data_IF_773269900117
#
_entry.id   IF_773269900117
#
_cell.length_a   1.000
_cell.length_b   1.000
_cell.length_c   1.000
_cell.angle_alpha   90.00
_cell.angle_beta   90.00
_cell.angle_gamma   90.00
#
_symmetry.space_group_name_H-M   'P 1'
#
loop_
_entity.id
_entity.type
_entity.pdbx_description
1 polymer ?
#
# COMPACT_ATOMS: atom_id res chain seq x y z
N UNK A 1 4.04 20.53 -18.87
CA UNK A 1 2.79 19.23 -19.02
C UNK A 1 2.25 18.88 -18.82
N UNK A 2 0.84 18.55 -18.76
CA UNK A 2 -0.34 17.89 -18.10
C UNK A 2 -0.14 16.17 -17.56
N UNK A 3 -0.14 15.32 -16.65
CA UNK A 3 0.52 13.97 -16.10
C UNK A 3 -0.82 13.34 -16.89
N UNK A 4 -0.79 12.02 -17.28
CA UNK A 4 -1.86 11.25 -17.97
C UNK A 4 -2.41 10.79 -16.62
N UNK A 5 -3.77 10.02 -16.90
CA UNK A 5 -4.42 9.28 -15.91
C UNK A 5 -3.60 8.57 -15.21
N UNK A 6 -2.80 7.71 -15.97
CA UNK A 6 -2.22 6.38 -15.71
C UNK A 6 -1.05 6.63 -14.71
N UNK A 7 -0.23 8.09 -15.15
CA UNK A 7 0.49 8.44 -14.07
C UNK A 7 -0.09 9.02 -12.80
N UNK A 8 -0.97 9.64 -12.74
CA UNK A 8 -1.74 10.50 -11.50
C UNK A 8 -2.41 9.37 -10.85
N UNK A 9 -3.06 8.07 -11.26
CA UNK A 9 -3.19 6.77 -10.42
C UNK A 9 -2.42 5.89 -9.64
N UNK A 10 -1.01 6.06 -10.55
CA UNK A 10 0.06 5.81 -9.96
C UNK A 10 0.81 6.52 -8.73
N UNK A 11 0.50 7.89 -9.06
CA UNK A 11 0.93 8.30 -7.58
C UNK A 11 0.27 8.56 -6.80
N UNK A 12 -1.23 8.66 -7.25
CA UNK A 12 -2.00 8.17 -5.57
C UNK A 12 -2.21 7.00 -4.84
N UNK A 13 -1.63 5.71 -5.82
CA UNK A 13 -1.44 4.62 -4.90
C UNK A 13 -0.31 4.80 -4.14
N UNK A 14 1.09 5.68 -4.88
CA UNK A 14 2.14 5.60 -3.86
C UNK A 14 1.65 6.90 -2.59
N UNK A 15 0.87 7.83 -2.67
CA UNK A 15 0.43 8.90 -1.51
C UNK A 15 -0.38 7.83 -0.38
N UNK A 16 -1.24 6.97 -0.70
CA UNK A 16 -2.44 6.09 -0.19
C UNK A 16 -1.25 5.15 0.41
N UNK A 17 -0.59 4.24 -0.45
CA UNK A 17 0.03 3.10 0.40
C UNK A 17 1.52 3.88 1.54
N UNK A 18 2.02 4.77 1.52
CA UNK A 18 3.36 5.29 1.96
C UNK A 18 2.65 6.34 3.16
N UNK A 19 1.32 7.07 3.19
CA UNK A 19 1.14 7.97 3.92
C UNK A 19 0.67 7.11 5.60
N UNK A 20 0.74 7.07 6.70
CA UNK A 20 0.45 6.39 7.69
C UNK A 20 -0.64 6.68 8.14
N UNK A 21 -1.64 5.92 8.66
CA UNK A 21 -3.11 6.48 9.03
C UNK A 21 -2.65 7.27 10.42
N UNK A 22 -3.63 8.16 10.54
CA UNK A 22 -3.54 10.02 11.81
C UNK A 22 -2.16 10.73 11.22
N UNK A 23 -1.64 10.52 10.32
CA UNK A 23 -0.66 11.43 9.96
C UNK A 23 -0.83 12.50 9.21
N UNK A 24 -2.05 12.45 8.38
CA UNK A 24 -2.55 13.67 7.75
C UNK A 24 -2.95 14.88 8.81
N UNK A 25 -2.90 15.69 8.99
CA UNK A 25 -3.69 16.91 9.89
C UNK A 25 -5.60 17.04 8.92
N UNK A 26 -5.95 17.05 9.63
CA UNK A 26 -7.65 17.09 9.26
C UNK A 26 -7.68 16.02 8.71
N UNK A 27 -7.18 15.00 7.93
CA UNK A 27 -7.38 13.72 7.14
C UNK A 27 -7.25 12.57 8.41
N UNK A 28 -7.26 12.53 9.21
CA UNK A 28 -6.82 10.95 10.46
C UNK A 28 -6.88 9.55 10.00
N UNK A 29 -7.91 9.55 9.04
CA UNK A 29 -8.21 8.61 8.44
C UNK A 29 -7.57 8.03 7.15
N UNK A 30 -6.77 9.53 6.89
CA UNK A 30 -6.27 8.75 5.15
C UNK A 30 -5.08 8.21 5.42
N UNK A 31 -4.62 7.33 4.05
CA UNK A 31 -3.54 6.54 4.51
C UNK A 31 -3.90 4.81 4.63
N UNK A 32 -2.22 4.45 4.99
CA UNK A 32 -2.73 2.58 5.18
C UNK A 32 -2.16 2.60 6.71
N UNK A 33 -2.17 1.32 6.73
CA UNK A 33 -1.62 0.26 8.15
C UNK A 33 -0.41 0.06 7.84
N UNK A 34 0.38 0.02 6.73
CA UNK A 34 1.99 -0.69 6.45
C UNK A 34 2.90 -0.13 7.02
N UNK A 35 2.85 1.23 7.39
CA UNK A 35 3.92 1.85 8.35
C UNK A 35 3.91 1.06 9.66
N UNK A 36 3.03 0.47 10.42
CA UNK A 36 2.17 -0.20 11.55
C UNK A 36 3.23 -1.74 11.38
N UNK A 37 3.66 -2.41 10.04
CA UNK A 37 3.89 -3.43 9.87
C UNK A 37 5.39 -3.58 9.72
N UNK A 38 6.20 -2.33 9.63
CA UNK A 38 7.19 -2.49 9.47
C UNK A 38 8.36 -3.15 10.56
N UNK A 39 9.74 -4.04 10.22
CA UNK A 39 10.20 -4.76 11.64
C UNK A 39 9.47 -5.58 11.88
N UNK A 40 8.58 -6.10 11.79
CA UNK A 40 7.65 -7.57 11.96
C UNK A 40 8.57 -8.56 11.23
N UNK A 41 8.61 -9.67 12.19
CA UNK A 41 9.08 -11.35 11.29
C UNK A 41 8.01 -11.56 10.38
N UNK A 42 8.98 -11.83 9.27
CA UNK A 42 8.62 -12.11 7.74
C UNK A 42 7.75 -13.43 7.45
N UNK A 43 6.30 -13.91 8.56
CA UNK A 43 5.70 -14.98 8.43
C UNK A 43 4.80 -14.78 7.38
N UNK A 44 4.10 -16.23 7.64
CA UNK A 44 2.49 -15.66 6.89
C UNK A 44 1.50 -15.06 7.36
N UNK A 45 1.34 -14.73 8.42
CA UNK A 45 0.83 -14.21 8.82
C UNK A 45 0.57 -12.87 9.10
N UNK A 46 2.58 -11.93 8.87
CA UNK A 46 2.61 -11.02 8.37
C UNK A 46 2.34 -10.13 6.91
N UNK A 47 1.99 -11.61 5.93
CA UNK A 47 1.53 -11.29 4.80
C UNK A 47 0.60 -10.91 4.42
N UNK A 48 -0.53 -11.96 5.13
CA UNK A 48 -2.37 -11.54 5.23
C UNK A 48 -1.80 -10.13 5.40
N UNK A 49 -1.67 -9.31 6.44
CA UNK A 49 -2.16 -8.23 7.03
C UNK A 49 -1.14 -7.02 6.26
N UNK A 50 -0.30 -7.16 5.71
CA UNK A 50 0.42 -6.46 4.62
C UNK A 50 -0.89 -6.64 3.21
N UNK A 51 -1.47 -7.55 2.24
CA UNK A 51 -2.63 -8.01 1.89
C UNK A 51 -3.62 -6.96 2.36
N UNK A 52 -4.10 -7.44 3.53
CA UNK A 52 -5.40 -6.70 4.28
C UNK A 52 -5.03 -5.26 3.83
N UNK A 53 -3.90 -4.63 4.67
CA UNK A 53 -4.03 -3.20 4.59
C UNK A 53 -3.77 -2.58 3.32
N UNK A 54 -2.93 -3.49 2.01
CA UNK A 54 -3.14 -2.36 0.91
C UNK A 54 -4.63 -2.83 0.27
N UNK A 55 -5.22 -3.72 0.11
CA UNK A 55 -6.57 -3.95 -0.64
C UNK A 55 -7.12 -2.86 0.21
N UNK A 56 -7.54 -2.54 2.01
CA UNK A 56 -8.48 -1.77 2.25
C UNK A 56 -7.81 -0.36 2.52
N UNK A 57 -6.81 0.17 2.27
CA UNK A 57 -6.47 1.18 1.55
C UNK A 57 -6.89 1.69 0.15
N UNK A 58 -6.35 1.22 -0.27
CA UNK A 58 -6.65 1.18 -2.10
C UNK A 58 -8.13 1.43 -2.02
N UNK A 59 -9.15 0.27 -1.73
CA UNK A 59 -10.45 0.02 -1.64
C UNK A 59 -11.02 0.98 -1.61
N UNK A 60 -10.59 1.67 0.03
CA UNK A 60 -11.34 2.90 0.57
C UNK A 60 -11.01 4.26 -0.30
N UNK A 61 -9.85 4.57 -0.53
CA UNK A 61 -8.93 6.01 -1.36
C UNK A 61 -8.75 6.01 -3.03
N UNK A 62 -8.90 4.65 -3.58
CA UNK A 62 -8.59 4.64 -5.16
C UNK A 62 -9.54 4.14 -5.64
N UNK A 63 -11.02 4.63 -5.74
CA UNK A 63 -12.16 3.22 -6.49
C UNK A 63 -12.09 3.00 -7.86
N UNK A 64 -10.84 3.59 -8.80
CA UNK A 64 -10.92 3.56 -9.92
C UNK A 64 -10.06 2.30 -10.61
N UNK A 65 -8.83 1.75 -9.26
CA UNK A 65 -8.61 0.64 -9.75
C UNK A 65 -9.25 -0.28 -9.04
N UNK A 66 -8.56 -2.43 -9.10
CA UNK A 66 -9.21 -2.96 -8.77
C UNK A 66 -8.08 -3.91 -8.81
N UNK A 67 -7.51 -4.21 -7.77
CA UNK A 67 -6.35 -4.96 -7.39
C UNK A 67 -6.50 -6.33 -7.83
N UNK A 68 -6.49 -6.83 -8.24
CA UNK A 68 -5.97 -8.45 -9.00
C UNK A 68 -5.05 -9.35 -8.11
N UNK A 69 -3.76 -9.13 -7.65
CA UNK A 69 -2.59 -9.30 -7.50
C UNK A 69 -1.36 -9.07 -6.53
N UNK A 70 -1.57 -9.69 -5.23
CA UNK A 70 -0.36 -8.71 -4.14
C UNK A 70 0.82 -10.20 -4.39
N UNK A 71 1.85 -9.58 -5.50
CA UNK A 71 2.89 -11.05 -4.64
C UNK A 71 3.95 -10.84 -3.82
N UNK A 72 4.48 -11.67 -3.31
CA UNK A 72 6.13 -11.20 -2.29
C UNK A 72 7.31 -11.65 -2.53
N UNK A 73 8.35 -10.90 -2.87
CA UNK A 73 9.27 -11.08 -2.44
C UNK A 73 10.32 -10.99 -1.79
N UNK A 74 11.38 -11.78 -0.90
CA UNK A 74 12.15 -11.89 0.27
C UNK A 74 13.25 -11.63 -0.44
N UNK A 75 14.23 -10.29 -0.10
CA UNK A 75 15.57 -9.82 -0.05
C UNK A 75 16.31 -10.50 0.95
N UNK A 76 17.68 -10.70 0.50
CA UNK A 76 18.65 -11.29 1.24
C UNK A 76 18.43 -10.81 2.41
N UNK A 77 18.72 -9.13 2.68
CA UNK A 77 19.01 -8.25 4.11
C UNK A 77 17.87 -8.07 4.63
N UNK A 78 16.49 -9.10 4.87
CA UNK A 78 15.56 -9.17 6.24
C UNK A 78 14.56 -7.70 4.64
N UNK A 79 14.91 -7.50 3.37
CA UNK A 79 14.06 -6.61 2.75
C UNK A 79 12.92 -7.48 2.16
N UNK A 80 11.89 -6.72 1.88
CA UNK A 80 10.40 -7.39 1.47
C UNK A 80 9.97 -6.70 0.33
N UNK A 81 10.10 -7.07 -0.89
CA UNK A 81 9.37 -6.44 -2.20
C UNK A 81 8.00 -6.97 -2.39
N UNK A 82 6.91 -6.13 -2.07
CA UNK A 82 5.82 -6.48 -2.37
C UNK A 82 5.45 -5.68 -3.58
N UNK A 83 4.88 -6.03 -5.25
CA UNK A 83 3.99 -6.14 -6.14
C UNK A 83 3.00 -6.05 -6.09
N UNK A 84 1.91 -5.23 -6.49
CA UNK A 84 1.13 -4.98 -6.56
C UNK A 84 0.49 -4.76 -7.98
N UNK A 85 -0.82 -5.43 -8.58
CA UNK A 85 -1.05 -5.49 -9.90
C UNK A 85 -2.53 -4.97 -9.94
N UNK A 86 -2.98 -4.31 -10.58
CA UNK A 86 -4.91 -3.96 -10.74
C UNK A 86 -5.23 -2.79 -12.17
#
# INVERSE_FOLDING_TARGET
LAISDSEHISQSMRDILLTPVGSRVMRREYGSLLSALIDMPQNPALRLQIMVACYSAIQKWEPRIRLTSISFERGDTGEMYVDITG
#
